data_IF_079159797893
#
_entry.id   IF_079159797893
#
_cell.length_a   1.000
_cell.length_b   1.000
_cell.length_c   1.000
_cell.angle_alpha   90.00
_cell.angle_beta   90.00
_cell.angle_gamma   90.00
#
_symmetry.space_group_name_H-M   'P 1'
#
loop_
_entity.id
_entity.type
_entity.pdbx_description
1 polymer ?
#
# COMPACT_ATOMS: atom_id res chain seq x y z
N UNK A 1 -19.48 5.47 -4.95
CA UNK A 1 -18.15 6.93 -4.61
C UNK A 1 -16.86 5.91 -3.95
N UNK A 2 -15.71 6.74 -4.88
CA UNK A 2 -14.70 5.78 -3.46
C UNK A 2 -14.63 6.29 -2.51
N UNK A 3 -14.73 5.18 -1.32
CA UNK A 3 -14.30 5.14 -0.27
C UNK A 3 -12.49 6.23 0.61
N UNK A 4 -12.81 6.84 0.85
CA UNK A 4 -11.21 7.51 1.38
C UNK A 4 -10.84 6.93 3.06
N UNK A 5 -9.64 6.33 3.21
CA UNK A 5 -9.53 5.60 4.47
C UNK A 5 -8.27 6.62 5.00
N UNK A 6 -8.19 7.09 5.86
CA UNK A 6 -7.00 7.82 6.80
C UNK A 6 -6.70 6.68 7.84
N UNK A 7 -5.32 5.85 7.71
CA UNK A 7 -5.00 4.84 8.46
C UNK A 7 -3.33 5.40 8.53
N UNK A 8 -2.48 4.98 9.77
CA UNK A 8 -1.30 5.15 10.10
C UNK A 8 -0.89 6.05 9.59
N UNK A 9 -0.96 7.77 9.60
CA UNK A 9 -0.48 8.54 9.04
C UNK A 9 -0.72 8.74 7.38
N UNK A 10 -1.26 7.53 6.60
CA UNK A 10 -1.80 7.26 5.54
C UNK A 10 -3.14 7.97 4.92
N UNK A 11 -3.27 8.50 3.66
CA UNK A 11 -4.59 8.43 2.92
C UNK A 11 -4.65 7.68 2.15
N UNK A 12 -5.55 6.59 1.86
CA UNK A 12 -5.96 5.37 0.81
C UNK A 12 -7.41 5.77 0.23
N UNK A 13 -7.76 6.11 -0.74
CA UNK A 13 -8.61 6.37 -2.12
C UNK A 13 -9.10 4.91 -1.94
N UNK A 14 -9.81 3.91 -1.82
CA UNK A 14 -10.29 3.00 -2.90
C UNK A 14 -11.18 3.26 -3.89
N UNK A 15 -10.34 3.04 -5.00
CA UNK A 15 -10.69 3.62 -6.61
C UNK A 15 -11.85 2.36 -7.06
N UNK A 16 -11.47 1.51 -7.37
CA UNK A 16 -11.47 0.18 -8.08
C UNK A 16 -11.80 -1.26 -6.81
N UNK A 17 -12.61 -1.98 -6.43
CA UNK A 17 -12.30 -2.83 -5.14
C UNK A 17 -12.47 -3.91 -6.20
N UNK A 18 -11.95 -5.25 -5.76
CA UNK A 18 -12.45 -6.71 -6.34
C UNK A 18 -13.37 -6.57 -6.44
N UNK A 19 -14.68 -6.02 -6.05
CA UNK A 19 -16.29 -6.09 -6.46
C UNK A 19 -16.58 -5.25 -7.77
N UNK A 20 -15.65 -4.05 -7.82
CA UNK A 20 -15.90 -3.67 -8.99
C UNK A 20 -15.35 -3.79 -10.56
N UNK A 21 -14.81 -5.18 -10.42
CA UNK A 21 -13.46 -5.79 -10.76
C UNK A 21 -14.01 -7.45 -11.66
N UNK A 22 -14.66 -7.75 -11.08
CA UNK A 22 -14.97 -9.29 -10.76
C UNK A 22 -13.68 -9.84 -10.19
N UNK A 23 -12.84 -9.72 -9.16
CA UNK A 23 -11.84 -9.78 -8.90
C UNK A 23 -10.33 -9.63 -9.52
N UNK A 24 -10.67 -9.45 -10.40
CA UNK A 24 -9.79 -9.29 -11.55
C UNK A 24 -8.59 -8.55 -10.73
N UNK A 25 -8.78 -7.09 -10.54
CA UNK A 25 -7.64 -6.11 -9.64
C UNK A 25 -8.48 -5.10 -9.07
N UNK A 26 -7.74 -4.67 -8.34
CA UNK A 26 -8.15 -3.37 -7.33
C UNK A 26 -7.00 -2.53 -7.68
N UNK A 27 -7.45 -1.06 -7.81
CA UNK A 27 -6.94 0.02 -7.78
C UNK A 27 -7.08 1.04 -6.68
N UNK A 28 -6.13 1.60 -5.66
CA UNK A 28 -5.91 2.26 -4.50
C UNK A 28 -5.07 3.51 -4.70
N UNK A 29 -5.59 4.86 -4.47
CA UNK A 29 -4.68 5.88 -4.62
C UNK A 29 -4.31 6.41 -3.31
N UNK A 30 -3.13 6.61 -2.86
CA UNK A 30 -2.64 7.17 -1.88
C UNK A 30 -1.62 8.83 -1.82
N UNK A 31 -2.09 9.15 -0.49
CA UNK A 31 -1.71 10.71 -0.62
C UNK A 31 -0.82 10.12 0.94
N UNK A 32 0.56 10.39 0.71
CA UNK A 32 0.87 10.33 1.59
C UNK A 32 2.44 10.75 2.28
N UNK A 33 2.13 11.76 3.34
CA UNK A 33 3.28 12.82 3.78
C UNK A 33 4.60 12.21 3.92
N UNK A 34 5.67 13.30 3.83
CA UNK A 34 6.82 12.97 3.96
C UNK A 34 7.53 12.04 5.14
N UNK A 35 8.36 10.53 4.76
CA UNK A 35 8.50 10.14 6.44
C UNK A 35 7.66 8.82 6.29
N UNK A 36 6.51 9.26 5.91
CA UNK A 36 5.08 7.90 6.25
C UNK A 36 5.12 6.75 4.69
N UNK A 37 5.20 5.55 5.40
CA UNK A 37 5.18 4.56 4.55
C UNK A 37 5.12 3.33 5.48
N UNK A 38 5.38 2.11 4.61
CA UNK A 38 4.85 0.71 5.35
C UNK A 38 6.33 -0.11 5.40
N UNK A 39 6.33 -0.88 6.42
CA UNK A 39 7.35 -1.73 7.01
C UNK A 39 7.91 -2.33 5.73
N UNK A 40 8.63 -2.78 5.72
CA UNK A 40 8.89 -4.64 4.50
C UNK A 40 8.32 -5.20 4.87
N UNK A 41 7.50 -5.52 3.85
CA UNK A 41 6.41 -6.52 3.67
C UNK A 41 6.50 -7.22 2.54
N UNK A 42 5.59 -8.35 1.97
CA UNK A 42 5.47 -9.41 1.25
C UNK A 42 3.99 -10.13 1.21
N UNK A 43 3.60 -10.21 0.25
CA UNK A 43 2.29 -11.05 -0.47
C UNK A 43 2.31 -11.82 -1.27
N UNK A 44 1.06 -12.62 -1.85
CA UNK A 44 0.92 -13.76 -2.70
C UNK A 44 0.46 -12.96 -4.06
N UNK A 45 0.44 -11.70 -4.06
CA UNK A 45 -0.28 -11.11 -5.52
C UNK A 45 0.94 -9.86 -5.79
N UNK A 46 0.15 -9.42 -7.13
CA UNK A 46 1.36 -8.37 -7.79
C UNK A 46 0.81 -7.20 -7.71
N UNK A 47 2.18 -5.87 -7.58
CA UNK A 47 1.26 -5.14 -7.91
C UNK A 47 2.25 -4.10 -8.45
N UNK A 48 1.53 -2.85 -9.28
CA UNK A 48 1.75 -1.91 -9.97
C UNK A 48 1.83 -0.74 -9.15
N UNK A 49 2.93 0.18 -9.01
CA UNK A 49 2.89 1.37 -8.39
C UNK A 49 3.54 2.55 -9.36
N UNK A 50 2.67 3.37 -9.68
CA UNK A 50 2.53 4.58 -11.00
C UNK A 50 2.27 6.03 -10.05
N UNK A 51 3.46 6.68 -9.85
CA UNK A 51 3.90 8.02 -8.89
C UNK A 51 3.13 9.34 -9.97
N UNK A 52 2.18 9.61 -9.81
CA UNK A 52 1.60 11.25 -9.70
C UNK A 52 2.08 12.25 -9.78
N UNK A 53 2.59 12.17 -8.16
CA UNK A 53 3.37 13.68 -7.84
C UNK A 53 4.01 13.53 -6.91
N UNK A 54 5.14 14.19 -6.50
CA UNK A 54 6.20 13.47 -5.35
C UNK A 54 7.35 12.48 -5.83
N UNK A 55 7.49 11.82 -4.76
CA UNK A 55 8.89 10.82 -4.98
C UNK A 55 8.38 9.62 -4.05
N UNK A 56 8.90 8.47 -4.41
CA UNK A 56 8.72 7.60 -3.47
C UNK A 56 9.89 6.69 -3.45
N UNK A 57 10.46 6.35 -1.99
CA UNK A 57 11.54 5.41 -2.15
C UNK A 57 10.59 4.27 -1.98
N UNK A 58 11.03 3.36 -2.97
CA UNK A 58 10.27 1.59 -2.40
C UNK A 58 11.44 0.88 -2.68
N UNK A 59 11.85 0.35 -1.62
CA UNK A 59 12.85 -0.16 -1.12
C UNK A 59 12.51 -1.84 -1.49
N UNK A 60 13.33 -2.45 -2.43
CA UNK A 60 12.93 -3.66 -3.25
C UNK A 60 13.73 -4.62 -3.02
N UNK A 61 13.99 -5.69 -2.21
CA UNK A 61 14.45 -6.87 -1.43
C UNK A 61 15.69 -6.23 -1.04
N UNK A 62 15.73 -4.99 -0.48
CA UNK A 62 16.83 -4.19 0.28
C UNK A 62 17.07 -3.12 -0.28
N UNK A 63 17.12 -3.32 -1.73
CA UNK A 63 17.75 -1.94 -2.57
C UNK A 63 16.49 -0.88 -2.56
N UNK A 64 17.12 0.94 -2.31
CA UNK A 64 16.55 1.65 -2.54
C UNK A 64 16.21 1.68 -4.11
N UNK A 65 15.10 2.47 -4.46
CA UNK A 65 14.59 2.62 -5.71
C UNK A 65 13.76 3.82 -5.42
N UNK A 66 14.31 4.61 -6.18
CA UNK A 66 13.32 6.45 -6.08
C UNK A 66 12.63 6.35 -7.06
N UNK A 67 11.11 6.49 -7.43
CA UNK A 67 10.22 6.90 -8.66
C UNK A 67 9.90 8.30 -8.06
N UNK A 68 9.74 8.60 -9.23
CA UNK A 68 9.28 10.23 -9.50
C UNK A 68 8.18 10.08 -10.15
N UNK A 69 7.33 11.27 -10.01
CA UNK A 69 6.45 11.63 -11.06
C UNK A 69 6.49 11.27 -12.28
N UNK A 70 5.21 10.79 -12.86
CA UNK A 70 5.29 9.96 -14.28
C UNK A 70 5.58 8.58 -14.51
N UNK A 71 6.47 8.16 -13.76
CA UNK A 71 7.20 6.91 -13.50
C UNK A 71 6.73 5.75 -13.05
N UNK A 72 6.39 4.60 -13.18
CA UNK A 72 5.67 2.98 -12.98
C UNK A 72 6.61 2.31 -12.52
N UNK A 73 6.82 1.06 -11.54
CA UNK A 73 7.12 0.07 -11.56
C UNK A 73 6.55 -1.15 -10.95
N UNK A 74 6.89 -2.37 -11.50
CA UNK A 74 6.06 -3.38 -11.27
C UNK A 74 6.69 -4.57 -9.93
N UNK A 75 5.76 -4.55 -8.86
CA UNK A 75 5.81 -5.52 -7.54
C UNK A 75 6.16 -7.05 -7.67
N UNK A 76 6.27 -7.63 -8.14
CA UNK A 76 5.96 -9.37 -8.66
C UNK A 76 5.40 -9.58 -7.19
N UNK A 77 4.59 -11.07 -6.99
CA UNK A 77 3.92 -11.50 -5.79
C UNK A 77 5.54 -11.99 -5.30
N UNK A 78 5.22 -11.87 -3.70
CA UNK A 78 7.22 -12.63 -2.85
C UNK A 78 8.14 -11.71 -2.94
N UNK A 79 7.93 -10.25 -3.66
CA UNK A 79 8.85 -8.97 -3.46
C UNK A 79 8.70 -8.58 -1.92
N UNK A 80 9.95 -8.54 -0.83
CA UNK A 80 9.76 -7.76 -0.19
C UNK A 80 9.78 -6.06 -0.18
N UNK A 81 8.99 -5.52 -0.10
CA UNK A 81 9.05 -3.97 -0.56
C UNK A 81 8.66 -3.08 0.73
N UNK A 82 8.95 -1.86 0.39
CA UNK A 82 8.32 -0.68 1.29
C UNK A 82 8.70 0.77 1.07
N UNK A 83 7.34 0.99 0.61
CA UNK A 83 7.29 2.22 0.14
C UNK A 83 7.49 3.22 1.20
N UNK A 84 7.63 4.76 1.06
CA UNK A 84 8.20 5.74 2.02
C UNK A 84 8.27 7.11 0.67
N UNK A 85 7.36 7.77 1.44
CA UNK A 85 7.63 9.33 0.74
C UNK A 85 8.64 10.02 0.83
N UNK A 86 9.06 10.53 0.15
CA UNK A 86 10.61 11.16 -0.06
C UNK A 86 10.01 12.90 -0.45
N UNK A 87 8.92 13.24 0.06
CA UNK A 87 8.28 14.82 -0.46
C UNK A 87 7.73 15.09 0.41
N UNK A 88 7.11 16.30 0.53
CA UNK A 88 6.26 16.82 1.39
C UNK A 88 4.58 16.16 1.58
N UNK A 89 4.17 15.82 0.38
CA UNK A 89 3.40 14.97 -0.51
C UNK A 89 3.58 13.83 -1.31
N UNK A 90 3.32 12.38 -1.60
CA UNK A 90 3.68 11.91 -2.38
C UNK A 90 2.19 11.16 -3.08
N UNK A 91 1.84 11.04 -4.02
CA UNK A 91 0.68 11.11 -4.54
C UNK A 91 1.07 9.60 -5.42
N UNK A 92 0.12 8.54 -5.49
CA UNK A 92 0.56 7.64 -6.46
C UNK A 92 -0.59 6.67 -6.21
N UNK A 93 -0.62 5.60 -7.27
CA UNK A 93 -1.84 4.60 -7.66
C UNK A 93 -1.01 3.70 -7.33
N UNK A 94 -1.78 2.80 -6.81
CA UNK A 94 -1.40 1.00 -6.86
C UNK A 94 -2.12 0.20 -7.09
N UNK A 95 -1.79 -0.89 -7.91
CA UNK A 95 -3.06 -1.89 -8.97
C UNK A 95 -2.58 -3.03 -8.51
N UNK A 96 -3.42 -3.80 -7.81
CA UNK A 96 -3.06 -5.45 -7.03
C UNK A 96 -3.60 -5.79 -7.76
N UNK A 97 -3.31 -7.26 -8.55
CA UNK A 97 -3.24 -8.35 -9.46
C UNK A 97 -3.41 -9.88 -8.49
N UNK A 98 -4.48 -10.42 -8.11
CA UNK A 98 -5.45 -10.04 -8.54
C UNK A 98 -6.28 -9.36 -7.48
N UNK A 99 -7.35 -8.81 -7.43
CA UNK A 99 -7.76 -7.95 -6.75
C UNK A 99 -8.64 -8.53 -5.40
N UNK A 100 -8.44 -7.63 -4.47
CA UNK A 100 -8.85 -7.40 -2.46
C UNK A 100 -8.14 -7.09 -1.54
N UNK A 101 -7.02 -6.26 -2.38
CA UNK A 101 -6.02 -5.65 -1.40
C UNK A 101 -6.54 -4.80 -0.53
N UNK A 102 -8.18 -3.98 -0.83
CA UNK A 102 -8.84 -3.19 -0.43
C UNK A 102 -8.93 -3.98 1.32
N UNK A 103 -8.85 -4.77 1.71
CA UNK A 103 -9.15 -5.97 2.80
C UNK A 103 -8.14 -5.63 3.76
N UNK A 104 -6.93 -5.28 3.20
CA UNK A 104 -5.79 -4.77 4.49
C UNK A 104 -6.41 -3.69 4.39
N UNK A 105 -6.78 -2.67 3.91
CA UNK A 105 -6.67 -1.27 4.69
C UNK A 105 -8.00 -1.03 5.55
N UNK A 106 -9.26 -1.93 4.79
CA UNK A 106 -10.45 -1.55 5.40
C UNK A 106 -10.19 -2.63 7.10
N UNK A 107 -9.70 -3.55 7.26
CA UNK A 107 -9.28 -4.01 8.14
C UNK A 107 -8.35 -3.72 9.10
N UNK A 108 -7.67 -2.54 8.33
CA UNK A 108 -6.77 -1.59 9.85
C UNK A 108 -7.92 -0.61 10.45
N UNK A 109 -8.67 -0.12 9.54
CA UNK A 109 -9.90 0.64 9.52
C UNK A 109 -10.62 0.71 10.82
N UNK A 110 -10.85 -0.29 10.79
CA UNK A 110 -12.34 -1.31 11.58
C UNK A 110 -11.55 -1.43 12.87
N UNK A 111 -10.09 -1.60 12.71
CA UNK A 111 -9.23 -1.77 14.10
C UNK A 111 -8.56 -0.17 14.46
N UNK A 112 -8.89 0.94 14.35
CA UNK A 112 -8.21 1.78 14.19
C UNK A 112 -8.02 2.35 15.80
N UNK A 113 -8.56 2.33 16.51
CA UNK A 113 -8.31 2.04 18.07
C UNK A 113 -7.12 1.51 18.70
N UNK A 114 -6.90 0.32 18.15
CA UNK A 114 -5.47 -0.33 18.66
C UNK A 114 -4.51 -0.42 17.70
N UNK A 115 -4.59 0.45 16.65
CA UNK A 115 -3.32 0.58 15.85
C UNK A 115 -1.83 1.46 16.18
N UNK A 116 -1.76 1.52 17.34
CA UNK A 116 -0.75 2.13 18.47
C UNK A 116 0.01 1.18 18.87
N UNK A 117 -0.67 0.15 18.64
CA UNK A 117 0.14 -1.40 18.51
C UNK A 117 0.71 -1.90 17.66
N UNK A 118 1.89 -2.07 17.54
CA UNK A 118 2.72 -2.77 15.86
C UNK A 118 1.98 -3.97 16.00
N UNK A 119 2.36 -4.56 17.44
CA UNK A 119 1.99 -6.27 17.40
C UNK A 119 0.67 -6.48 16.65
N UNK A 120 -0.59 -5.52 17.19
CA UNK A 120 -1.57 -5.76 16.58
C UNK A 120 -1.56 -5.66 15.45
N UNK A 121 -1.14 -4.49 14.64
CA UNK A 121 -1.09 -4.02 13.04
C UNK A 121 -0.20 -5.72 12.23
N UNK A 122 0.52 -6.44 13.39
CA UNK A 122 0.72 -7.43 12.51
C UNK A 122 0.18 -8.25 12.25
N UNK A 123 -0.64 -8.26 13.67
CA UNK A 123 -1.64 -9.53 13.24
C UNK A 123 -2.90 -9.16 12.38
N UNK A 124 -3.05 -8.04 12.41
CA UNK A 124 -4.76 -7.36 11.20
C UNK A 124 -3.72 -7.97 10.06
N UNK A 125 -2.47 -7.00 9.71
CA UNK A 125 -2.37 -7.96 7.99
C UNK A 125 -1.96 -9.02 7.51
N UNK A 126 -1.83 -9.40 8.92
CA UNK A 126 -0.94 -11.18 8.69
C UNK A 126 -2.69 -11.93 8.59
N UNK A 127 -3.64 -11.61 9.02
CA UNK A 127 -4.99 -12.36 8.20
C UNK A 127 -5.33 -11.63 7.13
N UNK A 128 -5.01 -10.69 6.51
CA UNK A 128 -5.19 -10.48 5.11
C UNK A 128 -4.32 -11.09 4.29
N UNK A 129 -3.24 -11.30 4.36
CA UNK A 129 -2.32 -12.84 3.99
C UNK A 129 -0.87 -11.30 3.34
N UNK A 130 -0.56 -10.21 4.23
CA UNK A 130 0.82 -9.62 4.34
C UNK A 130 1.69 -10.24 5.32
N UNK A 131 2.34 -10.19 5.02
CA UNK A 131 3.75 -10.69 5.66
C UNK A 131 5.24 -9.98 5.55
N UNK A 132 4.59 -9.62 7.77
CA UNK A 132 5.92 -8.29 7.38
C UNK A 132 7.59 -8.94 7.25
N UNK A 133 7.94 -8.60 7.08
CA UNK A 133 9.42 -8.83 7.21
C UNK A 133 9.98 -8.22 8.24
N UNK A 134 10.57 -8.80 9.61
CA UNK A 134 11.47 -8.58 10.27
C UNK A 134 13.25 -8.88 10.41
#
# INVERSE_FOLDING_TARGET
>A
MPKTIEVLGDKVSLRLTSSDTNGKYSVLEFETPEGVGQPPHSHNWDETYVVLEGELDLNLNGVSTIISAGHSIDVPAGTIHAPISKKKITRYVMVAQPGGVESVFTSLEENSSSLDDMQRVVEIVTKEGVNIAI
#
